data_IF_480573922609
#
_entry.id   IF_480573922609
#
_cell.length_a   1.000
_cell.length_b   1.000
_cell.length_c   1.000
_cell.angle_alpha   90.00
_cell.angle_beta   90.00
_cell.angle_gamma   90.00
#
_symmetry.space_group_name_H-M   'P 1'
#
loop_
_entity.id
_entity.type
_entity.pdbx_description
1 polymer ?
#
# COMPACT_ATOMS: atom_id res chain seq x y z
N UNK A 1 -13.06 -6.83 19.47
CA UNK A 1 -13.57 -5.10 19.32
C UNK A 1 -14.14 -5.34 18.04
N UNK A 2 -15.58 -5.40 17.57
CA UNK A 2 -16.22 -4.44 16.54
C UNK A 2 -15.96 -3.08 15.62
N UNK A 3 -14.97 -3.27 14.81
CA UNK A 3 -14.83 -2.25 13.96
C UNK A 3 -16.06 -1.93 13.55
N UNK A 4 -16.41 -0.66 14.18
CA UNK A 4 -17.85 0.08 14.26
C UNK A 4 -18.00 1.00 12.08
N UNK A 5 -18.27 0.74 12.33
CA UNK A 5 -19.11 1.06 10.59
C UNK A 5 -17.85 3.24 10.31
N UNK A 6 -17.41 3.65 11.32
CA UNK A 6 -16.63 4.62 10.69
C UNK A 6 -15.43 4.65 10.42
N UNK A 7 -14.96 3.27 11.21
CA UNK A 7 -13.46 2.95 10.88
C UNK A 7 -13.17 2.37 9.85
N UNK A 8 -14.49 1.58 8.76
CA UNK A 8 -14.03 1.56 7.39
C UNK A 8 -14.00 2.10 6.64
N UNK A 9 -14.92 3.52 6.59
CA UNK A 9 -14.47 4.39 5.40
C UNK A 9 -13.65 5.00 5.95
N UNK A 10 -12.64 5.51 7.31
CA UNK A 10 -11.75 5.52 7.27
C UNK A 10 -10.21 4.89 7.09
N UNK A 11 -10.81 3.65 6.79
CA UNK A 11 -9.44 2.60 6.16
C UNK A 11 -9.54 2.96 4.87
N UNK A 12 -10.88 2.97 3.98
CA UNK A 12 -11.33 3.13 2.83
C UNK A 12 -10.47 4.51 2.19
N UNK A 13 -10.72 5.66 2.77
CA UNK A 13 -10.41 6.89 2.53
C UNK A 13 -8.75 6.77 2.47
N UNK A 14 -7.75 6.27 3.41
CA UNK A 14 -6.83 6.20 3.65
C UNK A 14 -5.78 4.72 2.59
N UNK A 15 -7.23 3.86 2.23
CA UNK A 15 -6.41 2.71 0.95
C UNK A 15 -6.35 3.77 -0.10
N UNK A 16 -7.33 4.64 -0.30
CA UNK A 16 -7.68 5.75 -1.65
C UNK A 16 -6.10 6.85 -2.30
N UNK A 17 -6.33 7.34 -0.63
CA UNK A 17 -4.77 8.15 -0.40
C UNK A 17 -3.35 7.51 -0.78
N UNK A 18 -3.30 6.55 -0.29
CA UNK A 18 -2.24 5.34 -0.71
C UNK A 18 -2.26 5.42 -2.19
N UNK A 19 -2.79 4.95 -2.93
CA UNK A 19 -3.23 4.70 -4.20
C UNK A 19 -2.93 5.63 -5.08
N UNK A 20 -3.56 7.18 -4.96
CA UNK A 20 -3.21 8.05 -5.30
C UNK A 20 -1.99 8.75 -5.28
N UNK A 21 -1.22 8.09 -4.21
CA UNK A 21 0.61 8.32 -3.86
C UNK A 21 1.34 8.03 -4.81
N UNK A 22 0.55 6.77 -5.15
CA UNK A 22 1.33 5.72 -6.27
C UNK A 22 1.28 5.82 -8.19
N UNK A 23 0.14 7.06 -8.01
CA UNK A 23 0.01 7.34 -9.13
C UNK A 23 -0.98 6.77 -9.91
N UNK A 24 -1.56 5.80 -9.43
CA UNK A 24 -2.96 5.35 -9.78
C UNK A 24 -4.09 6.24 -9.67
N UNK A 25 -4.67 5.58 -11.15
CA UNK A 25 -6.00 6.13 -11.24
C UNK A 25 -7.12 6.03 -10.78
N UNK A 26 -7.14 6.38 -9.58
CA UNK A 26 -8.36 6.26 -8.52
C UNK A 26 -9.64 7.00 -9.03
N UNK A 27 -9.61 8.48 -9.64
CA UNK A 27 -10.46 9.22 -9.91
C UNK A 27 -11.61 8.50 -11.11
N UNK A 28 -10.93 7.32 -12.23
CA UNK A 28 -11.80 7.11 -13.04
C UNK A 28 -12.46 5.77 -12.58
N UNK A 29 -11.93 5.29 -11.27
CA UNK A 29 -12.93 4.29 -10.60
C UNK A 29 -13.79 5.10 -9.82
N UNK A 30 -13.21 5.77 -9.05
CA UNK A 30 -14.67 6.89 -8.39
C UNK A 30 -15.81 7.08 -9.21
N UNK A 31 -15.51 8.12 -10.41
CA UNK A 31 -15.99 8.84 -11.49
C UNK A 31 -17.14 7.57 -11.71
N UNK A 32 -16.94 6.16 -12.11
CA UNK A 32 -17.47 5.16 -12.77
C UNK A 32 -18.52 4.88 -11.51
N UNK A 33 -18.23 4.83 -10.24
CA UNK A 33 -18.52 4.42 -9.42
C UNK A 33 -19.74 5.47 -8.15
N UNK A 34 -20.13 6.34 -8.42
CA UNK A 34 -20.58 7.32 -8.17
C UNK A 34 -21.21 7.30 -6.54
N UNK A 35 -21.77 5.79 -5.93
CA UNK A 35 -21.98 5.59 -4.68
C UNK A 35 -20.45 5.82 -3.87
N UNK A 36 -20.08 5.11 -4.39
CA UNK A 36 -18.10 5.11 -3.71
C UNK A 36 -17.90 6.35 -3.39
N UNK A 37 -17.77 7.02 -4.37
CA UNK A 37 -17.18 8.21 -4.17
C UNK A 37 -17.78 9.56 -3.16
N UNK A 38 -19.81 9.01 -3.10
CA UNK A 38 -20.38 9.39 -1.77
C UNK A 38 -19.92 8.69 -0.31
N UNK A 39 -18.90 8.26 -0.86
CA UNK A 39 -18.99 7.13 0.71
C UNK A 39 -20.56 6.50 1.45
N UNK A 40 -21.26 5.64 0.28
CA UNK A 40 -22.47 5.47 1.50
C UNK A 40 -22.11 3.82 2.12
N UNK A 41 -22.49 3.90 3.06
CA UNK A 41 -22.03 3.39 4.44
C UNK A 41 -22.23 1.88 3.44
N UNK A 42 -23.17 1.01 2.73
CA UNK A 42 -23.67 -0.04 2.68
C UNK A 42 -22.66 -0.48 0.98
N UNK A 43 -22.53 0.26 0.73
CA UNK A 43 -21.42 0.11 -0.72
C UNK A 43 -19.84 -0.18 -0.31
N UNK A 44 -19.60 0.75 0.92
CA UNK A 44 -18.21 0.42 1.57
C UNK A 44 -18.26 -1.05 2.49
N UNK A 45 -19.54 -1.17 2.95
CA UNK A 45 -19.30 -2.80 3.42
C UNK A 45 -19.36 -4.04 2.16
N UNK A 46 -19.81 -3.47 1.25
CA UNK A 46 -19.85 -4.27 0.40
C UNK A 46 -18.39 -5.16 -0.44
N UNK A 47 -17.95 -3.44 -0.68
CA UNK A 47 -16.28 -3.54 -0.38
C UNK A 47 -15.40 -4.32 -0.34
N UNK A 48 -15.58 -4.23 1.47
CA UNK A 48 -14.35 -5.23 2.14
C UNK A 48 -14.96 -6.56 2.15
N UNK A 49 -16.42 -6.73 1.97
CA UNK A 49 -16.27 -8.35 1.66
C UNK A 49 -16.14 -9.18 0.79
N UNK A 50 -15.70 -7.96 -0.39
CA UNK A 50 -15.27 -9.14 -1.69
C UNK A 50 -14.07 -8.03 -2.15
N UNK A 51 -13.71 -7.45 -3.09
CA UNK A 51 -12.49 -7.11 -3.52
C UNK A 51 -12.55 -5.37 -4.28
N UNK A 52 -11.70 -4.57 -4.85
CA UNK A 52 -11.23 -3.63 -5.34
C UNK A 52 -10.32 -3.97 -6.78
N UNK A 53 -11.06 -3.25 -7.64
CA UNK A 53 -10.31 -3.72 -8.60
C UNK A 53 -9.55 -2.31 -9.55
N UNK A 54 -8.31 -2.28 -9.46
CA UNK A 54 -8.13 -0.71 -10.60
C UNK A 54 -7.01 -1.50 -11.28
N UNK A 55 -7.58 -1.14 -12.89
CA UNK A 55 -6.76 -1.10 -14.00
C UNK A 55 -5.82 -2.90 -13.52
N UNK A 56 -4.56 -2.63 -13.20
CA UNK A 56 -3.38 -3.37 -13.18
C UNK A 56 -3.14 -3.99 -11.50
N UNK A 57 -4.27 -3.10 -10.66
CA UNK A 57 -4.32 -3.64 -9.10
C UNK A 57 -5.23 -4.67 -8.70
N UNK A 58 -5.01 -5.48 -7.73
CA UNK A 58 -6.40 -6.27 -7.20
C UNK A 58 -6.19 -5.60 -5.63
N UNK A 59 -7.03 -5.73 -5.02
CA UNK A 59 -7.34 -5.64 -3.31
C UNK A 59 -7.82 -5.99 -3.12
N UNK A 60 -7.75 -7.11 -2.47
CA UNK A 60 -8.67 -8.50 -1.77
C UNK A 60 -8.66 -8.25 -0.06
N UNK A 61 -9.62 -7.75 0.41
CA UNK A 61 -9.64 -7.47 1.93
C UNK A 61 -10.13 -8.94 2.87
N UNK A 62 -9.67 -9.43 3.77
CA UNK A 62 -9.58 -10.56 4.84
C UNK A 62 -10.66 -9.83 6.19
N UNK A 63 -11.35 -10.01 6.54
CA UNK A 63 -12.40 -9.92 8.32
C UNK A 63 -12.13 -10.34 8.84
N UNK A 64 -11.89 -12.02 8.53
CA UNK A 64 -11.59 -13.28 9.88
C UNK A 64 -10.04 -13.93 9.20
N UNK A 65 -9.91 -14.58 10.20
CA UNK A 65 -9.17 -15.76 9.81
C UNK A 65 -9.09 -16.43 8.56
N UNK A 66 -8.37 -16.90 7.38
CA UNK A 66 -8.16 -17.17 6.50
C UNK A 66 -7.76 -18.77 6.45
N UNK A 67 -8.33 -19.93 5.88
CA UNK A 67 -7.13 -21.46 5.90
C UNK A 67 -6.41 -20.83 4.50
N UNK A 68 -5.39 -21.97 4.13
CA UNK A 68 -4.78 -21.88 2.83
C UNK A 68 -5.44 -21.86 1.90
N UNK A 69 -6.33 -23.04 1.95
CA UNK A 69 -7.06 -23.17 0.59
C UNK A 69 -8.23 -21.84 0.04
N UNK A 70 -8.34 -21.24 1.15
CA UNK A 70 -9.07 -20.13 0.85
C UNK A 70 -8.23 -19.25 -0.13
N UNK A 71 -6.65 -18.85 0.91
CA UNK A 71 -5.55 -18.35 0.23
C UNK A 71 -5.15 -18.46 -1.20
N UNK A 72 -5.08 -19.61 -1.79
CA UNK A 72 -4.91 -20.23 -2.85
C UNK A 72 -5.73 -20.28 -3.46
N UNK A 73 -7.09 -20.61 -3.31
CA UNK A 73 -8.13 -19.99 -4.19
C UNK A 73 -8.09 -18.67 -4.81
N UNK A 74 -7.71 -17.46 -4.31
CA UNK A 74 -7.58 -15.67 -3.79
C UNK A 74 -6.90 -15.58 -5.04
N UNK A 75 -5.07 -16.45 -4.35
CA UNK A 75 -4.30 -16.19 -5.77
C UNK A 75 -4.52 -16.58 -7.31
N UNK A 76 -5.33 -17.85 -7.82
CA UNK A 76 -5.88 -18.78 -8.34
C UNK A 76 -6.80 -17.25 -9.35
N UNK A 77 -7.57 -16.81 -8.70
CA UNK A 77 -7.96 -15.79 -9.88
C UNK A 77 -7.63 -14.70 -10.19
N UNK A 78 -6.29 -14.62 -9.09
CA UNK A 78 -5.33 -12.88 -9.76
C UNK A 78 -4.66 -13.94 -11.13
N UNK A 79 -4.02 -15.08 -10.94
CA UNK A 79 -3.38 -15.80 -12.36
C UNK A 79 -3.99 -16.19 -13.51
N UNK A 80 -5.29 -15.86 -13.42
CA UNK A 80 -6.49 -16.15 -14.41
C UNK A 80 -6.73 -14.51 -15.20
N UNK A 81 -6.37 -13.29 -14.24
CA UNK A 81 -7.11 -12.12 -14.43
C UNK A 81 -5.93 -11.09 -14.88
N UNK A 82 -4.72 -11.56 -14.74
CA UNK A 82 -3.42 -10.70 -15.53
C UNK A 82 -3.41 -9.31 -14.92
N UNK A 83 -3.07 -9.43 -13.22
CA UNK A 83 -3.67 -8.44 -13.12
C UNK A 83 -1.63 -8.12 -12.16
N UNK A 84 -1.38 -6.88 -12.69
CA UNK A 84 0.46 -6.75 -12.34
C UNK A 84 0.66 -6.66 -10.90
N UNK A 85 -0.61 -6.14 -9.98
CA UNK A 85 0.53 -6.23 -8.68
C UNK A 85 -1.22 -6.45 -7.41
N UNK A 86 -0.86 -7.25 -6.78
CA UNK A 86 -1.67 -7.57 -5.64
C UNK A 86 -2.10 -7.34 -4.40
N UNK A 87 -3.03 -6.15 -3.22
CA UNK A 87 -2.73 -6.08 -2.27
C UNK A 87 -3.70 -6.67 -1.39
N UNK A 88 -3.05 -7.65 -0.54
CA UNK A 88 -3.75 -8.17 0.66
C UNK A 88 -4.14 -7.68 1.69
N UNK A 89 -5.39 -6.97 2.17
CA UNK A 89 -5.51 -6.19 3.44
C UNK A 89 -6.46 -6.79 4.46
N UNK A 90 -5.95 -7.40 5.60
CA UNK A 90 -6.01 -8.84 6.50
C UNK A 90 -6.82 -7.78 7.99
N UNK A 91 -7.68 -8.24 8.54
CA UNK A 91 -7.67 -8.17 10.51
C UNK A 91 -6.61 -8.46 10.92
N UNK A 92 -6.45 -9.95 11.15
CA UNK A 92 -5.82 -10.86 11.54
C UNK A 92 -4.56 -10.89 10.54
N UNK A 93 -3.14 -11.35 11.55
CA UNK A 93 -2.17 -11.19 11.14
C UNK A 93 -2.39 -12.96 10.67
N UNK A 94 -1.24 -13.12 9.48
CA UNK A 94 -1.03 -14.65 8.54
C UNK A 94 0.03 -15.77 9.42
N UNK A 95 -0.45 -16.38 9.45
CA UNK A 95 0.47 -17.36 10.14
C UNK A 95 1.95 -17.18 9.21
N UNK A 96 3.07 -18.19 10.14
CA UNK A 96 4.08 -18.41 9.11
C UNK A 96 3.99 -19.31 8.15
N UNK A 97 3.10 -20.35 8.47
CA UNK A 97 2.69 -21.06 6.83
C UNK A 97 2.56 -20.59 5.78
N UNK A 98 1.88 -19.52 6.09
CA UNK A 98 0.57 -18.66 5.15
C UNK A 98 1.95 -17.52 4.44
N UNK A 99 2.59 -16.73 5.44
CA UNK A 99 3.20 -15.94 4.91
C UNK A 99 4.54 -16.53 4.11
N UNK A 100 4.58 -17.69 4.68
CA UNK A 100 6.02 -18.53 4.04
C UNK A 100 5.69 -18.31 2.55
N UNK A 101 4.08 -19.03 2.20
CA UNK A 101 3.69 -19.15 0.97
C UNK A 101 3.78 -17.97 0.55
N UNK A 102 3.26 -16.60 0.54
CA UNK A 102 3.38 -15.13 0.30
C UNK A 102 3.97 -14.87 -0.40
N UNK A 103 5.70 -15.21 0.07
CA UNK A 103 7.11 -14.46 0.24
C UNK A 103 7.12 -15.31 -1.43
N UNK A 104 6.88 -16.81 -1.86
CA UNK A 104 7.24 -17.29 -3.14
C UNK A 104 6.81 -16.46 -4.19
N UNK A 105 5.49 -15.14 -4.01
CA UNK A 105 4.81 -14.47 -5.01
C UNK A 105 5.23 -13.17 -4.67
N UNK A 106 5.97 -12.84 -3.87
CA UNK A 106 6.52 -11.07 -3.09
C UNK A 106 6.83 -10.49 -4.02
N UNK A 107 7.35 -10.67 -5.37
CA UNK A 107 7.01 -10.01 -6.38
C UNK A 107 6.10 -8.73 -6.86
N UNK A 108 4.82 -9.47 -6.98
CA UNK A 108 4.04 -8.67 -7.20
C UNK A 108 2.82 -8.48 -6.22
N UNK A 109 3.02 -8.98 -4.96
CA UNK A 109 2.07 -8.96 -3.36
C UNK A 109 2.62 -8.20 -2.52
N UNK A 110 1.49 -7.54 -2.15
CA UNK A 110 2.21 -6.80 -1.02
C UNK A 110 0.53 -6.84 0.03
N UNK A 111 1.05 -6.91 1.61
CA UNK A 111 0.20 -7.51 2.35
C UNK A 111 -0.26 -6.23 3.87
N UNK A 112 -1.13 -5.74 3.58
CA UNK A 112 -1.32 -4.80 4.99
C UNK A 112 -2.39 -5.49 6.01
N UNK A 113 -2.17 -4.83 7.40
CA UNK A 113 -3.49 -4.85 8.13
C UNK A 113 -4.51 -3.69 8.01
N UNK A 114 -5.34 -4.31 8.04
CA UNK A 114 -6.50 -3.10 9.11
C UNK A 114 -5.85 -1.66 9.35
N UNK A 115 -5.10 -2.12 10.62
CA UNK A 115 -4.76 -1.20 11.27
C UNK A 115 -3.75 0.06 10.71
N UNK A 116 -3.01 -0.37 9.68
CA UNK A 116 -2.34 0.51 9.06
C UNK A 116 -2.61 1.26 8.19
N UNK A 117 -4.06 1.18 8.13
CA UNK A 117 -4.35 2.06 7.72
C UNK A 117 -6.05 3.54 8.45
N UNK A 118 -6.24 2.77 10.15
CA UNK A 118 -6.71 3.76 10.62
C UNK A 118 -5.68 5.01 11.03
N UNK A 119 -5.23 5.09 10.77
CA UNK A 119 -4.07 6.76 10.26
C UNK A 119 -3.58 6.68 9.10
N UNK A 120 -3.37 7.62 8.78
CA UNK A 120 -2.93 8.19 7.41
C UNK A 120 -1.60 8.82 8.16
N UNK A 121 -0.38 7.76 7.06
CA UNK A 121 0.77 7.79 7.73
C UNK A 121 1.72 9.06 7.06
N UNK A 122 1.06 9.64 5.79
CA UNK A 122 1.70 10.81 5.04
C UNK A 122 1.11 12.01 5.88
N UNK A 123 0.17 12.39 6.42
CA UNK A 123 -0.79 13.41 7.14
C UNK A 123 -0.02 13.32 8.90
N UNK A 124 0.40 12.33 9.13
CA UNK A 124 0.74 12.21 10.66
C UNK A 124 1.91 13.71 11.53
N UNK A 125 1.61 13.98 12.32
CA UNK A 125 1.93 15.04 12.35
C UNK A 125 3.33 15.18 12.69
N UNK A 126 4.01 13.96 13.22
CA UNK A 126 5.22 13.49 13.42
C UNK A 126 5.65 12.97 12.29
N UNK A 127 5.25 12.98 11.68
CA UNK A 127 5.56 12.12 10.01
C UNK A 127 5.82 13.20 9.17
N UNK A 128 7.41 13.63 8.88
CA UNK A 128 7.48 14.66 7.94
C UNK A 128 7.10 14.64 6.25
N UNK A 129 7.53 15.19 5.98
CA UNK A 129 6.69 14.71 4.53
C UNK A 129 7.85 14.59 3.46
N UNK A 130 7.42 13.57 3.20
CA UNK A 130 8.17 12.54 2.45
C UNK A 130 8.06 12.62 0.33
N UNK A 131 8.53 12.51 -0.42
CA UNK A 131 8.45 12.61 -1.89
C UNK A 131 9.40 11.91 -2.46
N UNK A 132 9.41 10.94 -2.90
CA UNK A 132 9.58 9.98 -3.77
C UNK A 132 10.42 10.89 -5.39
N UNK A 133 11.93 10.37 -5.37
CA UNK A 133 12.34 11.10 -6.44
C UNK A 133 11.76 10.08 -7.95
N UNK A 134 11.51 10.81 -8.74
CA UNK A 134 11.91 10.30 -10.21
C UNK A 134 13.65 9.59 -10.65
N UNK A 135 13.24 8.61 -11.22
CA UNK A 135 14.47 7.73 -11.69
C UNK A 135 15.64 8.68 -12.41
N UNK A 136 15.50 10.22 -12.93
CA UNK A 136 16.55 10.60 -13.35
C UNK A 136 17.18 11.58 -12.14
N UNK A 137 16.59 12.17 -11.05
CA UNK A 137 16.76 12.54 -9.81
C UNK A 137 17.59 11.89 -9.20
N UNK A 138 16.79 10.27 -9.20
CA UNK A 138 17.32 9.27 -8.33
C UNK A 138 18.55 8.90 -8.69
N UNK A 139 19.03 9.03 -10.14
CA UNK A 139 20.57 8.81 -10.72
C UNK A 139 21.40 9.77 -10.76
N UNK A 140 21.08 10.83 -10.58
CA UNK A 140 21.51 12.43 -10.06
C UNK A 140 22.40 12.02 -8.89
N UNK A 141 21.05 11.88 -7.92
CA UNK A 141 21.61 11.69 -6.40
C UNK A 141 22.52 10.92 -6.11
N UNK A 142 22.85 10.00 -6.84
CA UNK A 142 23.45 8.51 -6.88
C UNK A 142 24.58 8.87 -7.62
N UNK A 143 24.60 9.66 -8.33
CA UNK A 143 25.81 9.97 -9.02
C UNK A 143 26.98 10.91 -8.75
N UNK A 144 26.14 12.03 -8.02
CA UNK A 144 26.65 13.22 -6.86
C UNK A 144 27.24 12.96 -5.88
N UNK A 145 26.38 11.62 -4.59
CA UNK A 145 26.45 11.61 -3.46
C UNK A 145 27.20 9.89 -3.19
N UNK A 146 27.28 9.01 -4.28
CA UNK A 146 27.19 7.61 -3.91
C UNK A 146 26.16 6.96 -3.45
N UNK A 147 25.97 5.54 -3.71
CA UNK A 147 24.74 4.88 -3.02
C UNK A 147 25.46 4.87 -1.71
N UNK A 148 26.27 4.23 -1.17
CA UNK A 148 26.66 4.09 -0.13
C UNK A 148 26.81 5.39 1.30
N UNK A 149 26.61 6.87 0.65
CA UNK A 149 26.85 7.48 1.61
C UNK A 149 25.53 8.14 1.95
N UNK A 150 24.67 8.03 1.03
CA UNK A 150 23.61 8.34 1.33
C UNK A 150 22.41 7.66 2.84
N UNK A 151 22.15 8.01 3.85
CA UNK A 151 21.37 7.52 4.77
C UNK A 151 20.26 6.63 4.31
N UNK A 152 20.20 5.66 5.19
CA UNK A 152 19.16 4.59 4.99
C UNK A 152 17.92 4.53 5.43
N UNK A 153 16.80 4.33 4.88
CA UNK A 153 15.50 3.72 5.21
C UNK A 153 15.54 2.29 4.82
N UNK A 154 14.56 1.55 5.58
CA UNK A 154 14.07 0.36 5.27
C UNK A 154 13.17 -0.13 4.48
N UNK A 155 13.07 -1.14 3.99
CA UNK A 155 12.41 -1.13 2.48
C UNK A 155 10.93 -1.86 3.19
N UNK A 156 11.25 -2.67 4.26
CA UNK A 156 9.78 -2.90 5.29
C UNK A 156 9.50 -1.28 5.77
N UNK A 157 10.09 -0.42 6.14
CA UNK A 157 9.46 0.97 6.75
C UNK A 157 8.00 1.47 6.56
N UNK A 158 7.42 1.83 7.11
CA UNK A 158 5.94 2.06 6.90
C UNK A 158 5.60 2.79 5.62
N UNK A 159 6.59 3.93 5.43
CA UNK A 159 6.72 4.61 4.72
C UNK A 159 7.18 4.07 3.12
N UNK A 160 8.09 3.21 2.92
CA UNK A 160 8.75 3.05 1.93
C UNK A 160 7.59 2.24 1.48
N UNK A 161 7.08 1.26 2.38
CA UNK A 161 5.67 0.54 1.59
C UNK A 161 4.00 0.90 1.72
N UNK A 162 3.93 2.38 2.36
CA UNK A 162 3.23 3.11 1.77
C UNK A 162 3.14 4.01 0.00
N UNK A 163 4.51 3.74 -0.25
CA UNK A 163 4.55 4.29 -1.30
C UNK A 163 5.01 3.35 -2.58
N UNK A 164 5.24 2.20 -1.77
CA UNK A 164 5.66 0.95 -2.56
C UNK A 164 6.96 1.38 -3.57
N UNK A 165 8.08 1.49 -2.79
CA UNK A 165 9.38 1.55 -3.29
C UNK A 165 9.81 0.49 -3.41
N UNK A 166 10.96 0.28 -4.31
CA UNK A 166 12.00 -0.82 -4.27
C UNK A 166 13.25 -0.32 -3.75
N UNK A 167 14.12 -1.23 -3.38
CA UNK A 167 15.95 -1.02 -3.14
C UNK A 167 16.37 -0.07 -4.31
N UNK A 168 16.81 0.99 -3.44
CA UNK A 168 17.36 2.16 -4.70
C UNK A 168 16.79 2.90 -4.73
N UNK A 169 15.48 3.44 -4.88
CA UNK A 169 14.21 4.52 -4.56
C UNK A 169 15.50 5.56 -3.80
N UNK A 170 14.90 6.88 -4.05
CA UNK A 170 15.69 7.83 -2.94
C UNK A 170 13.88 8.69 -2.47
N UNK A 171 14.40 8.63 -0.92
CA UNK A 171 13.26 9.64 -0.81
C UNK A 171 13.68 11.08 -0.59
N UNK A 172 13.18 12.46 -0.55
CA UNK A 172 13.18 13.69 -0.26
C UNK A 172 12.23 14.12 0.81
N UNK A 173 13.24 14.47 2.10
CA UNK A 173 12.52 14.23 3.26
C UNK A 173 12.44 15.99 3.46
N UNK A 174 11.20 16.77 3.85
CA UNK A 174 11.25 17.96 4.02
C UNK A 174 11.41 18.24 5.64
N UNK A 175 12.08 18.43 6.59
CA UNK A 175 11.95 19.08 7.82
C UNK A 175 12.58 20.23 8.25
N UNK A 176 11.33 20.55 8.89
CA UNK A 176 11.53 22.53 9.00
C UNK A 176 12.06 22.70 7.67
N UNK A 177 13.41 23.64 7.90
CA UNK A 177 14.14 24.13 6.66
C UNK A 177 15.08 23.56 6.03
N UNK A 178 15.65 21.98 6.29
CA UNK A 178 15.89 21.17 5.68
C UNK A 178 15.50 20.05 5.23
N UNK A 179 16.32 20.22 4.00
CA UNK A 179 15.91 19.13 3.20
C UNK A 179 16.88 17.52 3.70
N UNK A 180 16.51 16.76 3.55
CA UNK A 180 17.43 15.07 3.68
C UNK A 180 17.09 14.51 2.97
N UNK A 181 18.03 13.76 2.44
CA UNK A 181 17.59 12.21 1.65
C UNK A 181 17.83 11.31 2.12
N UNK A 182 16.94 10.09 1.49
CA UNK A 182 17.21 8.90 2.44
C UNK A 182 17.18 7.61 1.35
N UNK A 183 18.12 6.41 0.86
CA UNK A 183 17.94 5.23 0.10
C UNK A 183 17.29 4.39 0.74
N UNK A 184 16.54 4.12 -0.25
CA UNK A 184 15.90 2.53 0.27
C UNK A 184 17.05 1.45 -0.02
N UNK A 185 16.95 1.16 1.22
CA UNK A 185 17.56 -0.45 1.43
C UNK A 185 17.01 -1.72 1.92
N UNK A 186 17.65 -2.97 1.55
CA UNK A 186 16.85 -3.95 2.65
C UNK A 186 17.27 -4.08 4.31
#
# INVERSE_FOLDING_TARGET
>A
MNTGNGDLELIFKNIIQMLKCRNVNVDRFLNKNKKIKKLDKEVIIEIFNNFLKFDDILIIFFKKKISIKEMKNSLKIIEKEEYKHLILITKIKFNSYINNELKKIEEYLEVFLFKNFHINIITHVLVPKHELLNKEDNAKMIEKFGRHKLPQIKFDDPISRYFNCQVGDIFKIYRKEEIYFRIVSN
#
